data_IF_182860332307
#
_entry.id   IF_182860332307
#
_cell.length_a   1.000
_cell.length_b   1.000
_cell.length_c   1.000
_cell.angle_alpha   90.00
_cell.angle_beta   90.00
_cell.angle_gamma   90.00
#
_symmetry.space_group_name_H-M   'P 1'
#
loop_
_entity.id
_entity.type
_entity.pdbx_description
1 polymer ?
#
# COMPACT_ATOMS: atom_id res chain seq x y z
N UNK A 1 -82.19 -10.28 -9.03
CA UNK A 1 -81.16 -10.27 -7.95
C UNK A 1 -79.88 -9.42 -7.94
N UNK A 2 -80.27 -8.42 -6.81
CA UNK A 2 -78.82 -7.21 -6.38
C UNK A 2 -78.39 -8.05 -5.36
N UNK A 3 -76.94 -8.54 -5.63
CA UNK A 3 -75.84 -8.73 -4.45
C UNK A 3 -75.59 -7.36 -3.78
N UNK A 4 -76.11 -7.80 -2.75
CA UNK A 4 -75.78 -6.87 -1.62
C UNK A 4 -74.02 -6.75 -1.34
N UNK A 5 -73.68 -5.48 -1.17
CA UNK A 5 -72.30 -5.43 -0.76
C UNK A 5 -72.05 -5.89 0.50
N UNK A 6 -71.02 -6.50 0.67
CA UNK A 6 -70.61 -7.00 2.22
C UNK A 6 -69.22 -6.04 2.72
N UNK A 7 -69.85 -5.49 3.80
CA UNK A 7 -69.24 -4.13 4.20
C UNK A 7 -67.99 -4.94 5.11
N UNK A 8 -66.81 -3.89 5.25
CA UNK A 8 -65.57 -4.26 6.09
C UNK A 8 -66.21 -4.83 7.45
N UNK A 9 -65.86 -5.15 7.85
CA UNK A 9 -65.84 -5.99 9.38
C UNK A 9 -64.92 -4.81 10.03
N UNK A 10 -65.18 -4.13 11.85
CA UNK A 10 -64.47 -3.34 12.33
C UNK A 10 -62.83 -4.48 12.36
N UNK A 11 -63.59 -5.62 12.86
CA UNK A 11 -61.93 -6.56 12.98
C UNK A 11 -61.23 -7.10 12.44
N UNK A 12 -61.59 -6.95 10.65
CA UNK A 12 -60.97 -7.44 9.54
C UNK A 12 -59.85 -6.04 9.86
N UNK A 13 -60.28 -5.11 9.79
CA UNK A 13 -59.75 -3.64 9.17
C UNK A 13 -58.68 -3.71 10.83
N UNK A 14 -58.76 -4.30 11.76
CA UNK A 14 -57.92 -4.33 13.41
C UNK A 14 -56.92 -5.63 12.98
N UNK A 15 -57.41 -6.62 12.22
CA UNK A 15 -56.44 -7.26 11.64
C UNK A 15 -55.31 -6.96 10.95
N UNK A 16 -56.25 -6.63 9.58
CA UNK A 16 -55.35 -5.71 8.64
C UNK A 16 -53.98 -5.30 9.23
N UNK A 17 -54.58 -4.00 10.15
CA UNK A 17 -53.23 -3.22 10.90
C UNK A 17 -52.37 -3.54 11.52
N UNK A 18 -52.19 -4.92 12.46
CA UNK A 18 -51.44 -5.49 13.27
C UNK A 18 -50.66 -5.78 11.99
N UNK A 19 -50.86 -6.79 10.98
CA UNK A 19 -50.87 -7.67 10.10
C UNK A 19 -49.51 -6.76 9.14
N UNK A 20 -50.00 -5.75 9.02
CA UNK A 20 -49.56 -4.53 8.26
C UNK A 20 -48.61 -4.00 8.89
N UNK A 21 -48.29 -3.41 10.51
CA UNK A 21 -47.15 -3.05 11.12
C UNK A 21 -46.19 -3.85 11.56
N UNK A 22 -46.85 -5.32 11.81
CA UNK A 22 -45.65 -6.66 11.96
C UNK A 22 -44.65 -6.33 10.87
N UNK A 23 -45.82 -6.58 9.34
CA UNK A 23 -44.55 -6.77 8.25
C UNK A 23 -43.61 -5.12 8.28
N UNK A 24 -44.11 -4.11 8.18
CA UNK A 24 -43.34 -2.93 8.36
C UNK A 24 -42.50 -2.57 9.46
N UNK A 25 -42.22 -3.72 10.65
CA UNK A 25 -41.54 -3.68 11.29
C UNK A 25 -40.56 -4.83 11.05
N UNK A 26 -40.78 -5.87 10.19
CA UNK A 26 -39.82 -6.71 10.10
C UNK A 26 -38.69 -6.38 9.14
N UNK A 27 -39.51 -5.77 7.68
CA UNK A 27 -39.00 -4.93 6.72
C UNK A 27 -37.90 -3.78 6.95
N UNK A 28 -38.55 -3.07 7.98
CA UNK A 28 -37.71 -2.08 8.45
C UNK A 28 -36.10 -2.63 9.29
N UNK A 29 -36.21 -4.03 10.20
CA UNK A 29 -35.31 -4.52 10.97
C UNK A 29 -34.72 -5.09 9.73
N UNK A 30 -35.19 -5.68 8.85
CA UNK A 30 -33.82 -6.43 8.00
C UNK A 30 -32.65 -5.43 6.81
N UNK A 31 -34.25 -4.26 6.55
CA UNK A 31 -33.18 -3.26 5.81
C UNK A 31 -32.14 -2.33 6.96
N UNK A 32 -32.21 -2.62 8.26
CA UNK A 32 -31.53 -1.87 8.75
C UNK A 32 -29.83 -2.63 9.11
N UNK A 33 -30.26 -4.02 9.44
CA UNK A 33 -29.10 -4.71 9.77
C UNK A 33 -28.61 -4.73 7.89
N UNK A 34 -29.21 -5.21 6.79
CA UNK A 34 -28.23 -5.09 5.60
C UNK A 34 -27.17 -3.59 5.63
N UNK A 35 -28.48 -2.57 5.46
CA UNK A 35 -27.17 -1.36 5.89
C UNK A 35 -25.98 -1.57 6.56
N UNK A 36 -26.15 -1.71 8.11
CA UNK A 36 -24.83 -1.80 8.68
C UNK A 36 -23.86 -3.07 8.09
N UNK A 37 -24.17 -4.27 7.44
CA UNK A 37 -23.64 -5.17 6.88
C UNK A 37 -22.83 -4.64 5.91
N UNK A 38 -23.64 -3.85 5.32
CA UNK A 38 -22.97 -3.38 3.72
C UNK A 38 -22.19 -1.87 4.21
N UNK A 39 -22.35 -1.43 5.65
CA UNK A 39 -20.85 -0.35 5.28
C UNK A 39 -19.66 -0.94 6.41
N UNK A 40 -19.96 -2.13 6.80
CA UNK A 40 -18.89 -2.67 7.62
C UNK A 40 -17.79 -3.62 6.43
N UNK A 41 -19.11 -3.92 5.84
CA UNK A 41 -17.90 -4.51 3.87
C UNK A 41 -17.18 -3.22 3.40
N UNK A 42 -17.78 -2.33 3.25
CA UNK A 42 -17.54 -1.34 2.49
C UNK A 42 -15.88 -0.86 3.60
N UNK A 43 -16.35 -0.62 4.43
CA UNK A 43 -14.84 -0.29 5.73
C UNK A 43 -14.05 -1.24 5.85
N UNK A 44 -14.52 -2.70 5.50
CA UNK A 44 -13.33 -3.53 5.73
C UNK A 44 -12.49 -3.93 4.06
N UNK A 45 -13.30 -3.28 2.96
CA UNK A 45 -13.07 -3.07 1.70
C UNK A 45 -11.96 -1.75 1.53
N UNK A 46 -11.95 -0.56 1.80
CA UNK A 46 -11.76 0.15 1.73
C UNK A 46 -10.23 0.57 2.52
N UNK A 47 -10.51 -0.19 4.02
CA UNK A 47 -8.85 -0.52 4.36
C UNK A 47 -7.79 -1.79 3.62
N UNK A 48 -8.67 -2.48 3.19
CA UNK A 48 -7.74 -3.38 2.05
C UNK A 48 -7.34 -2.83 1.18
N UNK A 49 -8.14 -2.09 0.09
CA UNK A 49 -7.74 -1.11 -0.46
C UNK A 49 -6.35 -0.21 -0.59
N UNK A 50 -6.43 0.69 0.89
CA UNK A 50 -5.24 1.07 1.03
C UNK A 50 -4.00 0.42 1.49
N UNK A 51 -4.04 -0.74 1.99
CA UNK A 51 -2.94 -1.95 2.27
C UNK A 51 -2.34 -1.97 0.80
N UNK A 52 -2.95 -2.35 0.47
CA UNK A 52 -2.66 -2.66 -1.44
C UNK A 52 -2.10 -1.80 -2.28
N UNK A 53 -3.01 -0.67 -2.09
CA UNK A 53 -2.28 0.64 -3.22
C UNK A 53 -1.21 1.04 -2.31
N UNK A 54 -0.76 0.97 -1.24
CA UNK A 54 0.42 1.40 0.08
C UNK A 54 1.53 0.07 -0.94
N UNK A 55 1.13 -1.20 -0.66
CA UNK A 55 2.02 -1.71 -0.64
C UNK A 55 2.65 -1.52 -2.03
N UNK A 56 1.63 -1.75 -3.03
CA UNK A 56 2.40 -1.89 -4.29
C UNK A 56 2.62 -0.70 -5.01
N UNK A 57 2.55 0.51 -4.13
CA UNK A 57 3.37 1.83 -4.51
C UNK A 57 4.87 1.46 -4.07
N UNK A 58 5.11 0.73 -2.77
CA UNK A 58 6.21 0.46 -2.38
C UNK A 58 6.87 -0.77 -3.36
N UNK A 59 6.44 -1.28 -3.42
CA UNK A 59 7.27 -2.13 -4.19
C UNK A 59 7.82 -2.04 -5.57
N UNK A 60 6.65 -1.11 -6.63
CA UNK A 60 6.85 -0.44 -7.45
C UNK A 60 8.18 0.90 -7.37
N UNK A 61 8.36 1.25 -6.49
CA UNK A 61 9.46 2.50 -6.10
C UNK A 61 10.56 1.50 -5.83
N UNK A 62 10.59 0.38 -5.57
CA UNK A 62 11.42 -0.56 -5.19
C UNK A 62 12.45 -1.01 -6.63
N UNK A 63 11.17 -1.73 -7.55
CA UNK A 63 11.38 -2.37 -8.72
C UNK A 63 12.43 -1.34 -9.49
N UNK A 64 12.31 -0.18 -9.23
CA UNK A 64 12.55 1.01 -9.52
C UNK A 64 13.60 1.21 -9.55
N UNK A 65 14.38 1.03 -8.17
CA UNK A 65 15.55 1.21 -7.54
C UNK A 65 17.09 1.51 -8.22
N UNK A 66 17.55 2.44 -8.46
CA UNK A 66 19.00 2.77 -8.86
C UNK A 66 19.71 2.96 -7.46
N UNK A 67 20.87 1.93 -7.76
CA UNK A 67 21.68 2.13 -6.86
C UNK A 67 22.78 2.90 -6.85
N UNK A 68 22.29 4.23 -7.05
CA UNK A 68 22.82 5.63 -6.78
C UNK A 68 23.16 6.62 -5.01
N UNK A 69 24.58 6.67 -5.09
CA UNK A 69 24.13 7.89 -3.93
C UNK A 69 23.51 9.10 -4.24
N UNK A 70 23.13 9.88 -3.21
CA UNK A 70 22.40 11.19 -3.94
C UNK A 70 23.43 12.45 -2.82
N UNK A 71 23.51 13.43 -2.34
CA UNK A 71 24.31 14.50 -1.72
C UNK A 71 23.09 14.33 -0.80
N UNK A 72 22.07 13.84 -0.10
CA UNK A 72 21.51 14.25 1.32
C UNK A 72 22.17 12.37 2.24
N UNK A 73 22.20 11.52 1.22
CA UNK A 73 22.18 10.03 1.97
C UNK A 73 23.44 9.87 1.64
N UNK A 74 24.22 9.42 2.35
CA UNK A 74 25.63 8.23 2.95
C UNK A 74 25.63 7.08 1.65
N UNK A 75 24.18 6.41 1.85
CA UNK A 75 24.41 5.68 1.09
C UNK A 75 23.19 4.92 0.22
N UNK A 76 23.54 4.47 -0.83
CA UNK A 76 22.08 4.55 -2.30
C UNK A 76 21.18 4.05 -1.71
N UNK A 77 20.42 2.84 -0.61
CA UNK A 77 20.01 2.86 0.48
C UNK A 77 19.99 2.88 1.80
N UNK A 78 19.36 3.93 2.21
CA UNK A 78 19.27 4.44 3.97
C UNK A 78 18.28 3.98 4.12
N UNK A 79 18.40 2.48 5.14
CA UNK A 79 17.42 2.01 6.47
C UNK A 79 17.22 2.79 7.61
N UNK A 80 16.50 2.91 8.51
CA UNK A 80 16.65 3.73 9.44
C UNK A 80 14.97 2.89 10.32
N UNK A 81 15.14 2.96 11.59
CA UNK A 81 14.04 2.96 12.63
C UNK A 81 13.12 3.77 11.65
N UNK A 82 12.15 2.91 11.29
CA UNK A 82 10.49 3.16 10.93
C UNK A 82 11.08 4.10 9.56
N UNK A 83 12.11 4.00 8.66
CA UNK A 83 12.30 4.68 7.26
C UNK A 83 13.09 3.88 6.96
N UNK A 84 12.93 4.66 5.64
CA UNK A 84 14.12 4.26 4.51
C UNK A 84 13.45 5.21 3.07
N UNK A 85 15.26 5.14 2.76
CA UNK A 85 15.86 6.27 1.68
C UNK A 85 15.92 5.80 0.85
N UNK A 86 15.95 6.52 -0.55
CA UNK A 86 16.51 5.49 -1.53
C UNK A 86 16.51 6.47 -3.17
N UNK A 87 17.29 5.79 -3.82
CA UNK A 87 17.17 6.77 -5.26
C UNK A 87 15.85 5.38 -6.48
N UNK A 88 14.78 6.00 -7.04
CA UNK A 88 14.21 5.57 -8.20
C UNK A 88 14.42 6.05 -9.42
N UNK A 89 14.06 5.62 -10.37
CA UNK A 89 14.01 6.07 -11.54
C UNK A 89 12.69 6.50 -12.13
N UNK A 90 11.80 7.44 -12.15
CA UNK A 90 10.30 7.71 -12.45
C UNK A 90 10.39 8.44 -13.59
N UNK A 91 9.47 8.72 -14.04
CA UNK A 91 8.83 9.60 -15.48
C UNK A 91 8.95 10.97 -14.85
N UNK A 92 9.43 11.53 -15.48
CA UNK A 92 9.64 12.70 -15.84
C UNK A 92 7.99 14.03 -15.26
N UNK A 93 7.73 14.14 -14.69
CA UNK A 93 6.32 14.68 -14.07
C UNK A 93 5.62 16.31 -15.24
N UNK A 94 7.02 16.88 -15.54
CA UNK A 94 6.69 17.61 -16.57
C UNK A 94 6.13 17.15 -18.16
N UNK A 95 6.66 15.99 -18.20
CA UNK A 95 6.47 15.37 -19.31
C UNK A 95 5.80 13.89 -18.91
N UNK A 96 4.41 14.03 -18.94
CA UNK A 96 4.20 12.09 -17.92
C UNK A 96 3.93 11.61 -19.14
N UNK A 97 4.15 11.89 -20.82
CA UNK A 97 3.23 10.89 -21.99
C UNK A 97 4.95 10.87 -22.72
N UNK A 98 5.86 11.74 -22.42
CA UNK A 98 7.43 11.43 -22.46
C UNK A 98 8.20 10.92 -22.11
N UNK A 99 8.99 10.14 -22.97
CA UNK A 99 10.03 9.23 -23.31
C UNK A 99 11.00 9.38 -21.74
N UNK A 100 10.82 10.34 -21.17
CA UNK A 100 11.77 10.86 -20.32
C UNK A 100 12.24 10.54 -19.27
N UNK A 101 12.89 10.04 -18.33
CA UNK A 101 12.68 9.51 -17.05
C UNK A 101 13.69 10.40 -16.07
N UNK A 102 13.53 10.33 -14.82
CA UNK A 102 14.35 11.36 -13.95
C UNK A 102 14.45 10.67 -12.58
N UNK A 103 16.15 10.34 -12.20
CA UNK A 103 16.30 10.30 -11.07
C UNK A 103 15.41 10.70 -9.76
N UNK A 104 15.05 10.18 -9.25
CA UNK A 104 14.02 10.85 -7.78
C UNK A 104 14.32 10.05 -6.55
N UNK A 105 14.79 11.15 -5.55
CA UNK A 105 14.75 10.13 -4.22
C UNK A 105 13.71 10.42 -3.65
N UNK A 106 13.24 9.05 -3.01
CA UNK A 106 12.21 8.34 -2.49
C UNK A 106 12.22 8.08 -0.70
N UNK A 107 11.59 8.76 -0.08
CA UNK A 107 11.67 8.94 1.63
C UNK A 107 10.46 7.94 2.02
N UNK A 108 9.98 7.25 2.72
CA UNK A 108 8.77 6.22 3.20
C UNK A 108 9.50 6.48 4.85
N UNK A 109 8.34 6.97 5.67
CA UNK A 109 8.53 6.92 7.22
C UNK A 109 7.29 6.68 7.77
N UNK A 110 7.17 6.22 8.40
CA UNK A 110 6.18 6.66 9.37
C UNK A 110 6.06 7.57 10.53
N UNK A 111 4.72 8.40 10.68
CA UNK A 111 4.88 9.68 11.81
C UNK A 111 3.86 9.90 12.38
N UNK A 112 3.66 9.72 13.51
CA UNK A 112 1.95 9.96 14.46
C UNK A 112 1.40 8.35 13.81
N UNK A 113 1.73 7.57 13.53
CA UNK A 113 1.09 5.88 13.48
C UNK A 113 0.65 6.30 11.73
N UNK A 114 1.03 7.34 11.22
CA UNK A 114 0.95 6.85 9.96
C UNK A 114 1.91 6.79 8.68
N UNK A 115 1.62 6.07 7.69
CA UNK A 115 2.83 5.47 7.22
C UNK A 115 2.96 7.32 5.81
N UNK A 116 3.89 7.57 5.66
CA UNK A 116 4.17 9.04 4.40
C UNK A 116 4.94 8.32 3.28
N UNK A 117 4.71 8.65 2.33
CA UNK A 117 6.30 8.99 1.07
C UNK A 117 5.88 10.51 0.54
N UNK A 118 7.06 11.15 1.00
CA UNK A 118 8.01 11.67 0.05
C UNK A 118 8.87 11.75 -0.87
N UNK A 119 8.40 12.56 -1.49
CA UNK A 119 9.53 12.51 -3.18
C UNK A 119 10.00 13.67 -3.35
N UNK A 120 10.85 13.76 -3.64
CA UNK A 120 12.06 14.97 -4.77
C UNK A 120 12.63 14.32 -5.79
N UNK A 121 11.85 14.86 -6.83
CA UNK A 121 12.28 14.92 -7.73
C UNK A 121 13.40 15.54 -8.25
N UNK A 122 14.54 15.29 -9.14
CA UNK A 122 16.19 15.47 -9.76
C UNK A 122 16.57 15.40 -8.43
N UNK A 123 17.21 13.84 -7.94
CA UNK A 123 17.69 13.37 -6.71
C UNK A 123 18.75 14.75 -5.80
N UNK A 124 19.64 15.34 -6.52
CA UNK A 124 20.55 16.18 -6.18
C UNK A 124 20.52 17.60 -5.88
N UNK A 125 19.31 18.11 -6.43
CA UNK A 125 18.69 19.56 -6.64
C UNK A 125 17.34 20.17 -6.85
N UNK A 126 16.73 18.81 -6.78
CA UNK A 126 14.83 19.02 -6.63
C UNK A 126 14.13 19.83 -5.54
N UNK A 127 13.19 20.26 -5.72
CA UNK A 127 12.55 20.88 -4.02
C UNK A 127 11.88 19.57 -3.91
N UNK A 128 11.69 19.35 -2.55
CA UNK A 128 10.69 18.31 -2.35
C UNK A 128 8.94 18.59 -2.17
N UNK A 129 8.81 17.22 -2.71
CA UNK A 129 6.64 17.52 -2.32
C UNK A 129 6.45 16.96 -1.45
N UNK A 130 5.68 17.77 -1.23
CA UNK A 130 4.88 17.65 0.00
C UNK A 130 4.67 16.19 0.08
N UNK A 131 4.49 15.80 1.57
CA UNK A 131 4.79 14.01 1.76
C UNK A 131 3.02 13.56 2.01
N UNK A 132 2.71 12.67 1.40
CA UNK A 132 2.06 12.40 0.64
C UNK A 132 1.47 10.91 1.84
N UNK A 133 0.31 11.10 3.01
CA UNK A 133 0.35 10.08 3.70
C UNK A 133 -0.82 8.83 3.04
N UNK A 134 -0.25 7.81 3.51
CA UNK A 134 -0.80 6.17 2.44
C UNK A 134 -1.72 5.57 3.48
N UNK A 135 -1.09 5.40 4.13
CA UNK A 135 -1.79 4.09 5.17
C UNK A 135 -1.47 4.76 6.80
N UNK A 136 -2.82 4.75 7.48
CA UNK A 136 -3.01 4.81 8.73
C UNK A 136 -2.81 3.61 9.73
N UNK A 137 -2.62 4.21 11.34
CA UNK A 137 -3.01 2.81 12.24
C UNK A 137 -1.34 1.86 12.04
N UNK A 138 -0.08 2.30 11.10
CA UNK A 138 0.99 1.76 11.25
C UNK A 138 2.26 1.93 12.55
N UNK A 139 1.84 0.66 13.68
CA UNK A 139 2.73 0.33 14.73
C UNK A 139 3.93 0.23 14.36
N UNK A 140 4.28 -0.26 13.05
CA UNK A 140 5.95 -1.15 12.45
C UNK A 140 5.51 -0.92 11.15
N UNK A 141 7.21 -0.42 10.69
CA UNK A 141 7.51 -0.32 9.26
C UNK A 141 9.04 -0.57 9.33
N UNK A 142 9.47 -1.32 8.43
CA UNK A 142 10.80 -1.48 8.21
C UNK A 142 11.06 -2.10 6.65
N UNK A 143 12.11 -1.25 5.56
CA UNK A 143 12.43 -1.96 4.72
C UNK A 143 14.00 -2.40 5.05
N UNK A 144 14.41 -3.31 4.68
CA UNK A 144 16.06 -4.04 4.86
C UNK A 144 16.35 -4.59 3.35
N UNK A 145 17.64 -4.27 2.81
CA UNK A 145 18.24 -4.62 1.84
C UNK A 145 19.28 -5.96 1.89
N UNK A 146 19.07 -6.85 1.48
CA UNK A 146 19.98 -7.84 1.66
C UNK A 146 20.98 -7.82 0.27
N UNK A 147 21.90 -7.77 -0.07
CA UNK A 147 22.68 -7.80 -0.81
C UNK A 147 23.00 -9.77 -1.40
N UNK A 148 23.27 -9.37 -2.97
CA UNK A 148 23.53 -10.80 -3.24
C UNK A 148 24.52 -11.29 -2.59
N UNK A 149 24.50 -12.77 -2.77
CA UNK A 149 25.96 -13.54 -2.30
C UNK A 149 25.88 -14.63 -2.95
N UNK A 150 27.18 -15.25 -2.54
CA UNK A 150 27.00 -16.54 -3.26
C UNK A 150 25.77 -17.87 -3.51
N UNK A 151 24.85 -17.81 -2.48
CA UNK A 151 23.78 -18.18 -2.19
C UNK A 151 22.38 -17.89 -3.23
N UNK A 152 22.40 -16.27 -3.33
CA UNK A 152 21.45 -15.63 -4.15
C UNK A 152 22.01 -14.66 -4.74
N UNK A 153 21.49 -15.15 -5.87
CA UNK A 153 21.80 -14.42 -7.31
C UNK A 153 21.34 -13.03 -7.74
N UNK A 154 20.58 -12.38 -6.68
CA UNK A 154 20.22 -10.86 -6.85
C UNK A 154 19.97 -10.41 -5.32
N UNK A 155 20.18 -9.37 -5.67
CA UNK A 155 19.93 -8.16 -3.91
C UNK A 155 18.56 -8.42 -3.70
N UNK A 156 18.23 -7.92 -2.57
CA UNK A 156 16.15 -8.17 -2.42
C UNK A 156 16.14 -7.26 -1.32
N UNK A 157 14.90 -6.58 -1.55
CA UNK A 157 14.60 -5.52 -0.30
C UNK A 157 13.51 -6.17 0.16
N UNK A 158 13.39 -6.81 1.74
CA UNK A 158 12.15 -7.38 2.28
C UNK A 158 11.46 -5.86 3.37
N UNK A 159 10.49 -5.90 3.03
CA UNK A 159 9.54 -4.73 3.72
C UNK A 159 8.62 -5.89 4.73
N UNK A 160 8.61 -4.70 5.88
CA UNK A 160 7.62 -5.59 7.02
C UNK A 160 6.95 -4.24 7.47
N UNK A 161 5.88 -4.48 7.68
CA UNK A 161 4.38 -3.81 8.02
C UNK A 161 3.53 -4.38 8.84
N UNK A 162 3.48 -3.44 9.88
CA UNK A 162 2.45 -3.76 10.65
C UNK A 162 1.75 -2.78 10.83
N UNK A 163 0.31 -2.82 11.28
CA UNK A 163 -1.14 -2.21 11.85
C UNK A 163 -1.81 -2.88 13.15
N UNK A 164 -1.91 -1.71 13.66
CA UNK A 164 -2.84 -2.04 14.87
C UNK A 164 -3.55 -2.83 14.68
N UNK A 165 -3.61 -4.01 15.30
CA UNK A 165 -4.50 -5.42 15.78
C UNK A 165 -4.88 -5.92 14.45
N UNK A 166 -3.75 -6.34 13.95
CA UNK A 166 -3.76 -7.05 12.48
C UNK A 166 -2.36 -7.41 12.08
N UNK A 167 -2.44 -8.79 11.45
CA UNK A 167 -1.42 -9.48 11.03
C UNK A 167 -0.10 -8.74 10.72
N UNK A 168 1.16 -9.29 10.56
CA UNK A 168 2.30 -7.82 10.49
C UNK A 168 2.38 -9.35 8.43
N UNK A 169 2.63 -7.73 7.75
CA UNK A 169 2.59 -8.16 6.14
C UNK A 169 3.92 -7.97 5.79
N UNK A 170 5.11 -8.88 5.51
CA UNK A 170 6.05 -9.09 4.75
C UNK A 170 5.92 -9.30 3.20
N UNK A 171 7.05 -8.52 2.46
CA UNK A 171 6.93 -8.43 1.08
C UNK A 171 8.62 -8.60 0.82
N UNK A 172 8.96 -9.67 -0.64
CA UNK A 172 10.37 -9.37 -0.86
C UNK A 172 10.15 -9.03 -1.73
N UNK A 173 11.33 -8.02 -2.88
CA UNK A 173 11.02 -7.65 -3.50
C UNK A 173 12.26 -7.38 -4.69
N UNK A 174 12.85 -8.31 -5.24
CA UNK A 174 14.18 -8.51 -6.13
C UNK A 174 14.22 -7.00 -6.83
N UNK A 175 15.53 -6.57 -6.12
CA UNK A 175 15.77 -5.13 -6.68
C UNK A 175 16.72 -5.00 -8.06
N UNK A 176 15.88 -4.04 -9.08
CA UNK A 176 17.14 -4.56 -10.29
C UNK A 176 18.71 -3.74 -10.06
N UNK A 177 19.31 -4.47 -11.48
CA UNK A 177 20.51 -3.63 -11.32
C UNK A 177 21.91 -3.89 -10.94
N UNK A 178 21.59 -5.15 -9.67
CA UNK A 178 22.74 -5.14 -9.00
C UNK A 178 23.32 -6.50 -9.17
N UNK A 179 24.42 -7.01 -10.11
CA UNK A 179 25.09 -7.90 -10.11
C UNK A 179 26.20 -7.98 -9.68
N UNK A 180 26.51 -8.84 -8.02
CA UNK A 180 27.92 -8.42 -7.62
C UNK A 180 28.90 -8.39 -8.44
N UNK A 181 29.72 -7.53 -8.34
CA UNK A 181 31.07 -7.51 -9.47
C UNK A 181 31.89 -8.67 -9.03
N UNK A 182 32.24 -9.34 -9.84
CA UNK A 182 32.61 -10.91 -10.01
C UNK A 182 34.03 -10.33 -9.69
N UNK A 183 34.82 -10.42 -8.63
CA UNK A 183 36.09 -10.04 -7.48
C UNK A 183 37.26 -11.24 -8.93
N UNK A 184 37.88 -9.91 -9.48
CA UNK A 184 38.36 -10.34 -10.30
C UNK A 184 39.46 -11.29 -9.92
N UNK A 185 39.36 -12.80 -10.22
CA UNK A 185 40.10 -13.90 -9.73
C UNK A 185 41.57 -13.30 -9.81
N UNK A 186 42.16 -12.93 -8.82
CA UNK A 186 43.75 -12.41 -8.63
C UNK A 186 44.86 -13.14 -9.51
N UNK A 187 44.79 -12.78 -10.59
CA UNK A 187 45.78 -13.51 -11.46
C UNK A 187 46.92 -13.85 -10.32
N UNK A 188 47.58 -14.63 -10.30
CA UNK A 188 48.63 -15.09 -9.50
C UNK A 188 49.81 -14.69 -10.23
N UNK A 189 50.80 -13.87 -9.38
CA UNK A 189 51.68 -13.22 -9.76
C UNK A 189 52.77 -14.36 -9.88
N UNK A 190 53.22 -14.05 -11.36
CA UNK A 190 54.80 -14.06 -11.78
C UNK A 190 54.96 -15.74 -11.95
N UNK A 191 55.42 -16.00 -12.32
CA UNK A 191 56.75 -17.46 -12.56
C UNK A 191 57.64 -16.65 -13.74
N UNK A 192 58.37 -16.12 -13.11
CA UNK A 192 59.77 -15.20 -13.98
C UNK A 192 60.66 -17.24 -14.22
N UNK A 193 60.88 -17.24 -14.96
CA UNK A 193 62.38 -18.11 -15.63
C UNK A 193 62.88 -16.72 -16.27
#
# INVERSE_FOLDING_TARGET
MSKVPNGFTLLEVMLAIVIFSTLSFLASQVFSQATEQFQRAKKTGDDFEAIQHTVLMLENDLMQYVPRKNRQTPLPFLSEKESVIFTTQTRDPAMPFGATFVLTTVHWYVENDTLFRAVRYSSDSGKDVAPQPLLDHVSHFSATMTPADEKSVSTTATITLERDGKAEITRRVVLPGWFPEKKAASQPAGATQ
#
